data_IF_718917673046
#
_entry.id   IF_718917673046
#
_cell.length_a   1.000
_cell.length_b   1.000
_cell.length_c   1.000
_cell.angle_alpha   90.00
_cell.angle_beta   90.00
_cell.angle_gamma   90.00
#
_symmetry.space_group_name_H-M   'P 1'
#
loop_
_entity.id
_entity.type
_entity.pdbx_description
1 polymer ?
#
# COMPACT_ATOMS: atom_id res chain seq x y z
N UNK A 1 -12.60 -4.60 39.69
CA UNK A 1 -14.05 -5.14 39.42
C UNK A 1 -14.67 -4.48 38.61
N UNK A 2 -14.34 -3.36 38.16
CA UNK A 2 -15.41 -2.25 36.82
C UNK A 2 -14.28 -2.88 35.62
N UNK A 3 -13.11 -2.92 35.60
CA UNK A 3 -12.75 -3.50 34.03
C UNK A 3 -12.87 -4.48 33.66
N UNK A 4 -13.58 -6.02 34.43
CA UNK A 4 -13.98 -7.24 34.01
C UNK A 4 -15.05 -6.95 33.49
N UNK A 5 -16.27 -5.74 33.99
CA UNK A 5 -17.63 -5.83 33.34
C UNK A 5 -17.44 -5.08 32.16
N UNK A 6 -17.02 -3.99 31.84
CA UNK A 6 -16.67 -3.36 30.54
C UNK A 6 -16.54 -4.32 29.20
N UNK A 7 -15.58 -4.89 29.83
CA UNK A 7 -15.03 -6.24 28.11
C UNK A 7 -15.82 -7.23 28.23
N UNK A 8 -16.60 -8.05 29.46
CA UNK A 8 -17.40 -8.53 29.52
C UNK A 8 -19.24 -7.70 28.50
N UNK A 9 -19.18 -6.88 28.89
CA UNK A 9 -20.53 -6.00 28.20
C UNK A 9 -20.08 -6.20 26.62
N UNK A 10 -18.77 -5.34 25.93
CA UNK A 10 -18.52 -5.56 24.85
C UNK A 10 -18.48 -7.06 23.97
N UNK A 11 -17.83 -7.96 25.01
CA UNK A 11 -18.17 -9.34 24.41
C UNK A 11 -19.30 -9.81 24.19
N UNK A 12 -20.41 -9.54 24.57
CA UNK A 12 -22.02 -9.72 24.73
C UNK A 12 -22.71 -8.97 24.08
N UNK A 13 -21.77 -7.65 23.33
CA UNK A 13 -22.52 -6.57 22.61
C UNK A 13 -21.87 -7.40 20.73
N UNK A 14 -20.85 -7.72 20.97
CA UNK A 14 -20.32 -8.84 19.86
C UNK A 14 -20.65 -9.92 19.29
N UNK A 15 -21.17 -10.33 20.36
CA UNK A 15 -21.84 -11.90 20.18
C UNK A 15 -23.58 -11.72 19.89
N UNK A 16 -23.94 -10.51 20.31
CA UNK A 16 -25.60 -10.48 19.91
C UNK A 16 -25.53 -9.75 18.38
N UNK A 17 -24.29 -8.70 18.06
CA UNK A 17 -24.10 -8.54 16.53
C UNK A 17 -23.74 -9.43 15.46
N UNK A 18 -22.94 -10.62 16.01
CA UNK A 18 -22.90 -11.91 15.51
C UNK A 18 -24.21 -12.84 15.13
N UNK A 19 -24.91 -13.03 16.38
CA UNK A 19 -26.24 -14.04 16.49
C UNK A 19 -27.25 -12.51 15.52
N UNK A 20 -27.46 -11.31 15.37
CA UNK A 20 -28.53 -11.17 14.30
C UNK A 20 -27.73 -11.41 13.67
N UNK A 21 -26.45 -10.78 12.92
CA UNK A 21 -25.60 -11.10 11.45
C UNK A 21 -26.42 -12.58 10.83
N UNK A 22 -26.24 -13.50 12.00
CA UNK A 22 -26.41 -15.39 11.76
C UNK A 22 -27.75 -14.87 11.44
N UNK A 23 -28.65 -14.70 12.38
CA UNK A 23 -30.32 -14.86 12.15
C UNK A 23 -31.01 -13.94 10.86
N UNK A 24 -30.32 -12.56 10.04
CA UNK A 24 -30.23 -12.50 9.14
C UNK A 24 -29.26 -13.28 7.84
N UNK A 25 -28.60 -14.16 8.06
CA UNK A 25 -27.92 -15.06 7.16
C UNK A 25 -28.95 -16.19 6.94
N UNK A 26 -29.67 -16.63 7.61
CA UNK A 26 -30.19 -18.08 7.75
C UNK A 26 -31.87 -17.60 6.76
N UNK A 27 -32.51 -16.21 6.89
CA UNK A 27 -33.53 -15.47 6.54
C UNK A 27 -33.90 -15.55 4.18
N UNK A 28 -32.32 -16.00 4.42
CA UNK A 28 -32.86 -15.79 2.51
C UNK A 28 -32.60 -14.48 2.14
N UNK A 29 -32.03 -13.88 2.62
CA UNK A 29 -32.00 -12.24 2.26
C UNK A 29 -31.04 -12.22 0.86
N UNK A 30 -31.59 -11.62 0.24
CA UNK A 30 -30.14 -11.35 -0.79
C UNK A 30 -30.28 -10.08 -1.27
N UNK A 31 -28.51 -9.56 -0.88
CA UNK A 31 -28.74 -8.30 -1.05
C UNK A 31 -28.52 -7.92 -2.72
N UNK A 32 -28.88 -7.03 -3.45
CA UNK A 32 -28.65 -6.58 -4.49
C UNK A 32 -27.04 -6.13 -5.17
N UNK A 33 -26.36 -5.84 -6.10
CA UNK A 33 -25.50 -5.84 -6.42
C UNK A 33 -25.02 -4.60 -6.11
N UNK A 34 -25.38 -3.35 -5.76
CA UNK A 34 -25.54 -2.48 -5.71
C UNK A 34 -25.24 -2.00 -4.05
N UNK A 35 -26.04 -2.82 -3.15
CA UNK A 35 -26.13 -2.93 -1.57
C UNK A 35 -24.61 -3.49 -1.33
N UNK A 36 -24.12 -5.01 -1.49
CA UNK A 36 -23.05 -5.27 -1.55
C UNK A 36 -21.68 -4.41 -2.60
N UNK A 37 -22.18 -3.52 -3.20
CA UNK A 37 -20.86 -2.61 -3.59
C UNK A 37 -20.95 -1.63 -2.66
N UNK A 38 -21.59 -1.10 -2.26
CA UNK A 38 -21.77 -0.51 -0.77
C UNK A 38 -20.93 -0.78 0.71
N UNK A 39 -21.97 -2.04 0.93
CA UNK A 39 -21.29 -2.94 1.88
C UNK A 39 -19.70 -2.99 1.82
N UNK A 40 -19.33 -2.93 0.51
CA UNK A 40 -17.60 -3.44 -0.01
C UNK A 40 -17.30 -2.65 0.64
N UNK A 41 -17.25 -1.23 0.93
CA UNK A 41 -16.89 0.08 0.87
C UNK A 41 -16.20 0.23 2.57
N UNK A 42 -17.01 -0.54 3.52
CA UNK A 42 -17.06 -0.55 4.83
C UNK A 42 -16.51 -2.23 5.50
N UNK A 43 -17.31 -2.68 4.45
CA UNK A 43 -17.10 -4.31 5.20
C UNK A 43 -16.99 -5.27 3.91
N UNK A 44 -15.48 -5.08 3.36
CA UNK A 44 -15.30 -6.01 2.37
C UNK A 44 -15.30 -7.37 2.61
N UNK A 45 -15.46 -8.23 4.24
CA UNK A 45 -15.42 -9.30 4.05
C UNK A 45 -16.76 -9.99 4.34
N UNK A 46 -17.66 -9.19 4.52
CA UNK A 46 -19.15 -9.31 4.79
C UNK A 46 -19.64 -9.11 3.38
N UNK A 47 -19.41 -8.22 2.67
CA UNK A 47 -19.45 -8.15 1.17
C UNK A 47 -19.27 -9.49 0.03
N UNK A 48 -17.83 -10.04 0.53
CA UNK A 48 -17.97 -11.30 -0.05
C UNK A 48 -18.48 -12.64 0.43
N UNK A 49 -18.74 -12.81 1.20
CA UNK A 49 -20.03 -13.28 1.63
C UNK A 49 -21.57 -13.59 0.96
N UNK A 50 -21.92 -11.82 0.64
CA UNK A 50 -23.02 -11.38 0.22
C UNK A 50 -23.11 -11.63 -1.45
N UNK A 51 -21.91 -11.54 -1.74
CA UNK A 51 -21.76 -11.69 -3.53
C UNK A 51 -21.26 -13.12 -3.38
N UNK A 52 -20.91 -14.37 -2.46
CA UNK A 52 -20.66 -15.43 -2.80
C UNK A 52 -22.20 -15.85 -2.94
N UNK A 53 -23.58 -15.48 -2.94
CA UNK A 53 -24.47 -16.03 -2.60
C UNK A 53 -25.83 -15.31 -3.67
N UNK A 54 -24.89 -14.24 -4.29
CA UNK A 54 -25.12 -13.58 -5.61
C UNK A 54 -25.47 -14.57 -6.74
N UNK A 55 -26.47 -14.34 -7.68
CA UNK A 55 -27.05 -14.60 -9.15
C UNK A 55 -25.77 -14.29 -9.87
N UNK A 56 -24.81 -14.91 -10.86
CA UNK A 56 -23.49 -14.20 -10.96
C UNK A 56 -24.16 -14.04 -12.58
N UNK A 57 -25.35 -14.46 -12.86
CA UNK A 57 -26.04 -14.17 -14.32
C UNK A 57 -26.90 -12.62 -14.22
N UNK A 58 -27.12 -12.60 -12.98
CA UNK A 58 -28.26 -11.40 -12.95
C UNK A 58 -27.33 -10.26 -13.48
N UNK A 59 -26.35 -10.34 -13.95
CA UNK A 59 -25.57 -8.99 -13.50
C UNK A 59 -23.67 -9.34 -13.69
N UNK A 60 -23.72 -10.56 -14.88
CA UNK A 60 -22.22 -10.67 -15.02
C UNK A 60 -20.79 -10.18 -15.13
N UNK A 61 -20.97 -9.17 -15.29
CA UNK A 61 -20.21 -7.55 -15.77
C UNK A 61 -19.70 -6.89 -13.91
N UNK A 62 -21.01 -6.96 -13.34
CA UNK A 62 -20.37 -6.22 -11.89
C UNK A 62 -20.73 -7.13 -10.92
N UNK A 63 -20.78 -8.40 -11.10
CA UNK A 63 -20.60 -9.57 -10.16
C UNK A 63 -19.16 -9.64 -10.38
N UNK A 64 -18.49 -9.22 -11.44
CA UNK A 64 -16.86 -9.55 -11.87
C UNK A 64 -15.98 -8.67 -11.18
N UNK A 65 -16.64 -7.19 -11.36
CA UNK A 65 -16.60 -5.78 -11.18
C UNK A 65 -15.77 -5.78 -9.47
N UNK A 66 -17.43 -6.18 -8.70
CA UNK A 66 -17.34 -6.86 -7.55
C UNK A 66 -16.63 -7.50 -6.66
N UNK A 67 -16.40 -8.38 -7.68
CA UNK A 67 -15.37 -9.36 -7.13
C UNK A 67 -14.23 -9.10 -7.21
N UNK A 68 -13.55 -8.37 -8.32
CA UNK A 68 -11.82 -7.54 -8.16
C UNK A 68 -11.76 -6.81 -6.86
N UNK A 69 -13.18 -5.39 -6.94
CA UNK A 69 -12.49 -4.84 -5.69
C UNK A 69 -13.06 -5.38 -4.73
N UNK A 70 -13.65 -6.52 -3.83
CA UNK A 70 -13.65 -6.69 -2.58
C UNK A 70 -12.14 -7.96 -2.54
N UNK A 71 -11.83 -8.24 -3.59
CA UNK A 71 -10.21 -9.15 -3.28
C UNK A 71 -9.18 -7.77 -3.43
N UNK A 72 -9.45 -6.89 -4.03
CA UNK A 72 -8.53 -6.04 -3.65
C UNK A 72 -8.33 -4.89 -2.85
N UNK A 73 -9.85 -4.41 -2.12
CA UNK A 73 -9.65 -4.25 -0.62
C UNK A 73 -9.41 -5.29 0.36
N UNK A 74 -9.39 -6.70 0.71
CA UNK A 74 -9.08 -7.22 1.42
C UNK A 74 -7.66 -7.88 1.77
N UNK A 75 -7.07 -7.61 0.18
CA UNK A 75 -5.75 -8.16 -0.14
C UNK A 75 -4.58 -6.91 -0.58
N UNK A 76 -4.98 -6.22 -1.14
CA UNK A 76 -4.14 -5.28 -1.83
C UNK A 76 -3.94 -5.12 -2.97
N UNK A 77 -4.32 -7.03 -3.93
CA UNK A 77 -4.05 -7.24 -5.38
C UNK A 77 -5.31 -8.14 -5.59
N UNK A 78 -5.15 -8.27 -6.98
CA UNK A 78 -6.07 -8.98 -7.79
C UNK A 78 -5.92 -10.37 -8.15
N UNK A 79 -6.44 -11.13 -7.82
CA UNK A 79 -5.46 -12.84 -8.45
C UNK A 79 -6.27 -13.33 -9.73
N UNK A 80 -7.02 -12.87 -9.95
CA UNK A 80 -7.96 -12.95 -11.23
C UNK A 80 -8.52 -11.62 -12.28
N UNK A 81 -6.99 -11.30 -12.86
CA UNK A 81 -7.18 -10.26 -13.60
C UNK A 81 -8.36 -10.47 -14.92
N UNK A 82 -7.80 -11.47 -15.56
CA UNK A 82 -9.13 -11.83 -16.18
C UNK A 82 -10.60 -11.71 -16.09
N UNK A 83 -11.40 -11.59 -14.87
CA UNK A 83 -12.46 -11.27 -14.11
C UNK A 83 -12.54 -9.70 -14.45
N UNK A 84 -11.32 -8.69 -14.38
CA UNK A 84 -11.57 -7.27 -14.62
C UNK A 84 -11.73 -6.84 -16.42
N UNK A 85 -10.75 -8.14 -17.16
CA UNK A 85 -10.83 -7.77 -18.58
C UNK A 85 -11.87 -7.99 -18.77
N UNK A 86 -12.80 -9.03 -18.65
CA UNK A 86 -13.97 -9.64 -19.07
C UNK A 86 -15.49 -8.43 -18.44
N UNK A 87 -14.93 -7.64 -17.47
CA UNK A 87 -16.08 -6.75 -16.74
C UNK A 87 -16.12 -5.73 -17.86
N UNK A 88 -14.62 -5.55 -18.32
CA UNK A 88 -13.88 -3.55 -19.37
C UNK A 88 -14.92 -4.46 -20.41
N UNK A 89 -14.65 -5.46 -21.15
CA UNK A 89 -15.46 -6.25 -22.08
C UNK A 89 -16.56 -5.72 -22.08
N UNK A 90 -17.53 -6.47 -21.08
CA UNK A 90 -18.78 -6.39 -20.85
C UNK A 90 -19.48 -4.67 -20.73
N UNK A 91 -18.64 -4.16 -20.18
CA UNK A 91 -19.50 -2.62 -20.08
C UNK A 91 -19.30 -1.52 -21.44
N UNK A 92 -17.67 -2.09 -21.96
CA UNK A 92 -17.38 -1.32 -23.38
C UNK A 92 -18.92 -2.04 -23.98
N UNK A 93 -19.21 -2.81 -24.17
CA UNK A 93 -20.68 -3.36 -25.02
C UNK A 93 -21.30 -3.56 -24.85
N UNK A 94 -21.92 -3.09 -23.35
CA UNK A 94 -23.30 -1.82 -22.69
C UNK A 94 -22.83 -0.43 -22.59
N UNK A 95 -22.04 -0.12 -22.87
CA UNK A 95 -21.55 1.63 -23.25
C UNK A 95 -22.17 1.92 -21.12
N UNK A 96 -21.99 1.09 -20.59
CA UNK A 96 -22.14 1.75 -18.78
C UNK A 96 -20.70 2.25 -18.55
N UNK A 97 -20.27 3.40 -18.98
CA UNK A 97 -19.63 4.32 -18.46
C UNK A 97 -19.07 4.51 -17.25
N UNK A 98 -19.98 4.42 -16.12
CA UNK A 98 -19.92 4.50 -14.87
C UNK A 98 -18.85 3.35 -14.39
N UNK A 99 -19.38 1.95 -14.34
CA UNK A 99 -18.76 0.70 -14.16
C UNK A 99 -17.63 0.24 -14.87
N UNK A 100 -17.50 1.21 -16.45
CA UNK A 100 -16.27 0.85 -17.20
C UNK A 100 -15.25 1.35 -16.60
N UNK A 101 -15.52 2.63 -16.07
CA UNK A 101 -14.40 3.78 -15.59
C UNK A 101 -13.81 2.93 -14.12
N UNK A 102 -14.79 2.39 -13.54
CA UNK A 102 -14.39 1.49 -12.34
C UNK A 102 -12.84 0.55 -12.51
N UNK A 103 -13.71 -0.40 -13.33
CA UNK A 103 -13.05 -1.42 -13.73
C UNK A 103 -11.71 -1.30 -14.48
N UNK A 104 -11.66 -0.24 -15.18
CA UNK A 104 -10.23 0.32 -15.86
C UNK A 104 -9.23 0.97 -14.62
N UNK A 105 -9.98 1.50 -13.61
CA UNK A 105 -9.45 2.12 -12.04
C UNK A 105 -9.20 0.85 -11.70
N UNK A 106 -9.76 -0.58 -11.20
CA UNK A 106 -9.22 -1.62 -10.73
C UNK A 106 -8.07 -2.04 -11.49
N UNK A 107 -7.85 -2.20 -13.06
CA UNK A 107 -7.01 -2.82 -13.23
C UNK A 107 -5.91 -2.05 -13.69
N UNK A 108 -5.65 -0.84 -13.24
CA UNK A 108 -4.96 -0.05 -13.14
C UNK A 108 -3.91 -0.15 -11.39
N UNK A 109 -4.90 -0.62 -10.45
CA UNK A 109 -4.64 -0.91 -9.35
C UNK A 109 -3.92 -2.14 -9.22
N UNK A 110 -4.53 -2.99 -10.16
CA UNK A 110 -4.16 -4.91 -10.39
C UNK A 110 -2.79 -4.63 -10.39
N UNK A 111 -2.72 -3.69 -11.56
CA UNK A 111 -1.44 -4.08 -12.40
C UNK A 111 -0.08 -2.94 -11.74
N UNK A 112 -0.48 -1.91 -11.28
CA UNK A 112 0.58 -1.80 -10.00
C UNK A 112 1.09 -2.25 -9.00
N UNK A 113 0.07 -2.96 -8.53
CA UNK A 113 0.46 -3.88 -6.97
C UNK A 113 0.59 -5.02 -7.26
N UNK A 114 0.62 -5.73 -8.54
CA UNK A 114 0.70 -7.13 -9.21
C UNK A 114 1.99 -7.26 -9.52
N UNK A 115 2.31 -6.46 -10.23
CA UNK A 115 3.79 -5.89 -11.30
C UNK A 115 4.63 -5.01 -11.22
N UNK A 116 4.19 -4.08 -10.33
CA UNK A 116 4.88 -3.07 -10.22
C UNK A 116 4.81 -1.97 -11.42
N UNK A 117 4.19 -2.29 -12.71
CA UNK A 117 4.65 -1.24 -13.88
C UNK A 117 3.88 -0.30 -14.02
N UNK A 118 4.65 0.62 -13.23
CA UNK A 118 3.77 1.89 -13.36
C UNK A 118 3.58 2.49 -14.55
N UNK A 119 4.27 2.41 -15.89
CA UNK A 119 3.71 2.86 -17.31
C UNK A 119 2.35 2.33 -17.56
N UNK A 120 2.34 0.86 -17.45
CA UNK A 120 0.67 0.42 -17.21
C UNK A 120 -0.42 0.83 -16.92
N UNK A 121 0.18 1.01 -15.46
CA UNK A 121 -0.64 1.45 -14.36
C UNK A 121 -1.39 2.86 -15.08
N UNK A 122 -0.29 4.18 -15.01
CA UNK A 122 -0.87 5.25 -15.59
C UNK A 122 -2.06 5.16 -17.03
N UNK A 123 -0.92 3.93 -17.82
CA UNK A 123 -2.48 4.10 -19.14
C UNK A 123 -3.78 3.77 -18.61
N UNK A 124 -3.71 3.00 -17.85
CA UNK A 124 -5.82 2.37 -17.19
C UNK A 124 -6.12 3.58 -16.57
N UNK A 125 -5.32 4.00 -15.36
CA UNK A 125 -5.77 5.29 -14.73
C UNK A 125 -6.39 6.14 -15.52
N UNK A 126 -5.21 6.51 -17.05
CA UNK A 126 -5.49 7.53 -17.86
C UNK A 126 -6.92 7.56 -18.47
N UNK A 127 -7.18 6.47 -19.14
CA UNK A 127 -8.42 5.95 -19.29
C UNK A 127 -9.74 5.70 -18.60
N UNK A 128 -9.58 5.35 -17.35
CA UNK A 128 -10.31 5.56 -16.36
C UNK A 128 -10.88 6.87 -16.02
N UNK A 129 -10.28 8.23 -16.22
CA UNK A 129 -10.08 9.88 -16.15
C UNK A 129 -11.01 10.23 -17.31
N UNK A 130 -11.05 9.64 -18.33
CA UNK A 130 -12.07 9.73 -19.45
C UNK A 130 -13.35 9.47 -18.83
N UNK A 131 -13.71 9.05 -18.16
CA UNK A 131 -14.99 8.98 -17.36
C UNK A 131 -15.02 9.21 -15.69
N UNK A 132 -14.07 9.91 -15.48
CA UNK A 132 -14.08 9.81 -13.87
C UNK A 132 -15.41 10.82 -13.23
N UNK A 133 -16.12 11.70 -13.85
CA UNK A 133 -17.10 11.98 -13.48
C UNK A 133 -18.27 10.82 -13.01
N UNK A 134 -18.12 9.85 -13.91
CA UNK A 134 -19.33 8.92 -13.36
C UNK A 134 -18.41 7.76 -11.93
N UNK A 135 -17.67 8.44 -11.81
CA UNK A 135 -17.11 7.00 -10.73
C UNK A 135 -17.53 7.58 -9.34
N UNK A 136 -17.61 6.38 -8.50
CA UNK A 136 -17.74 6.73 -7.18
C UNK A 136 -16.64 7.75 -6.06
N UNK A 137 -17.35 8.77 -5.52
CA UNK A 137 -15.99 9.54 -5.50
C UNK A 137 -14.80 9.21 -4.41
N UNK A 138 -15.02 7.84 -3.57
CA UNK A 138 -13.97 7.09 -2.57
C UNK A 138 -12.94 6.12 -3.86
N UNK A 139 -12.93 5.63 -4.98
CA UNK A 139 -12.47 5.20 -6.02
C UNK A 139 -11.69 6.16 -6.88
N UNK A 140 -12.44 7.52 -7.25
CA UNK A 140 -12.23 8.90 -8.15
C UNK A 140 -10.65 9.41 -7.44
N UNK A 141 -10.77 9.76 -6.05
CA UNK A 141 -10.04 10.21 -4.90
C UNK A 141 -8.56 8.97 -4.97
N UNK A 142 -8.91 8.03 -4.86
CA UNK A 142 -7.96 7.26 -4.12
C UNK A 142 -7.20 6.73 -5.63
N UNK A 143 -7.59 6.87 -6.53
CA UNK A 143 -7.11 7.11 -8.31
C UNK A 143 -5.85 8.27 -8.30
N UNK A 144 -6.82 9.53 -8.07
CA UNK A 144 -5.56 10.54 -7.95
C UNK A 144 -4.79 10.33 -7.17
N UNK A 145 -5.08 9.83 -5.62
CA UNK A 145 -4.05 10.07 -4.64
C UNK A 145 -3.03 8.64 -5.12
N UNK A 146 -3.51 7.83 -5.88
CA UNK A 146 -2.51 6.84 -6.31
C UNK A 146 -1.77 7.70 -7.90
N UNK A 147 -2.01 8.72 -8.70
CA UNK A 147 -1.59 8.87 -9.43
C UNK A 147 -0.09 9.90 -9.16
N UNK A 148 -0.62 10.86 -8.22
CA UNK A 148 -0.11 11.85 -7.32
C UNK A 148 1.56 11.19 -6.85
N UNK A 149 1.26 10.08 -6.25
CA UNK A 149 2.54 9.14 -5.51
C UNK A 149 3.30 8.42 -6.94
N UNK A 150 2.48 8.27 -7.84
CA UNK A 150 3.65 7.78 -8.94
C UNK A 150 4.19 8.42 -10.15
N UNK A 151 3.58 9.54 -10.53
CA UNK A 151 3.88 10.14 -11.09
C UNK A 151 4.41 11.90 -10.88
N UNK A 152 4.08 12.30 -9.72
CA UNK A 152 4.84 13.79 -8.92
C UNK A 152 4.29 14.73 -9.79
N UNK A 153 3.45 14.89 -10.92
CA UNK A 153 2.43 15.46 -11.06
C UNK A 153 1.72 16.68 -10.67
N UNK A 154 1.98 17.87 -10.56
CA UNK A 154 0.77 18.79 -10.44
C UNK A 154 -0.49 18.69 -10.52
N UNK A 155 -0.65 18.44 -11.78
CA UNK A 155 -1.82 18.16 -12.34
C UNK A 155 -3.00 17.73 -11.77
N UNK A 156 -2.44 15.87 -11.23
CA UNK A 156 -3.42 15.05 -10.24
C UNK A 156 -3.21 15.93 -8.79
N UNK A 157 -2.05 16.65 -8.56
CA UNK A 157 -2.49 17.07 -7.05
C UNK A 157 -3.68 18.02 -6.67
N UNK A 158 -3.45 18.97 -7.98
CA UNK A 158 -4.83 20.06 -7.96
C UNK A 158 -6.03 19.05 -8.16
N UNK A 159 -6.70 18.28 -9.34
CA UNK A 159 -7.43 17.70 -9.16
C UNK A 159 -7.61 16.55 -8.02
N UNK A 160 -7.09 16.20 -7.33
CA UNK A 160 -7.23 15.83 -5.75
C UNK A 160 -7.83 16.36 -4.85
N UNK A 161 -6.77 17.79 -4.97
CA UNK A 161 -7.27 18.43 -4.39
C UNK A 161 -8.70 19.34 -4.32
N UNK A 162 -9.67 19.67 -5.39
CA UNK A 162 -10.56 20.18 -5.84
C UNK A 162 -11.52 19.37 -5.63
N UNK A 163 -11.45 17.51 -5.61
CA UNK A 163 -12.52 16.50 -5.81
C UNK A 163 -12.54 16.23 -4.14
N UNK A 164 -11.54 16.61 -3.41
CA UNK A 164 -11.23 16.41 -1.70
C UNK A 164 -12.56 17.52 -0.91
N UNK A 165 -12.52 18.62 -1.86
CA UNK A 165 -13.05 19.78 -1.42
C UNK A 165 -14.23 19.93 -1.42
N UNK A 166 -14.81 19.29 -2.92
CA UNK A 166 -16.06 19.79 -3.11
C UNK A 166 -16.83 17.76 -2.48
N UNK A 167 -16.41 17.07 -1.96
CA UNK A 167 -16.45 15.93 -1.13
C UNK A 167 -16.54 16.28 0.13
N UNK A 168 -15.57 17.17 0.82
CA UNK A 168 -15.23 17.81 2.06
C UNK A 168 -14.52 16.65 2.97
N UNK A 169 -13.35 16.06 2.08
CA UNK A 169 -13.23 14.97 2.43
C UNK A 169 -10.95 15.34 2.83
N UNK A 170 -11.75 15.90 4.24
CA UNK A 170 -10.28 16.10 4.87
C UNK A 170 -9.27 15.98 4.97
N UNK A 171 -8.95 14.62 4.74
CA UNK A 171 -7.85 13.44 4.66
C UNK A 171 -7.16 13.18 3.47
N UNK A 172 -8.29 13.51 2.01
CA UNK A 172 -7.12 13.56 0.65
C UNK A 172 -6.43 15.06 0.97
N UNK A 173 -7.69 15.92 1.52
CA UNK A 173 -6.96 17.65 0.95
C UNK A 173 -5.60 17.60 1.97
N UNK A 174 -5.66 17.11 2.91
CA UNK A 174 -4.43 17.26 3.30
C UNK A 174 -3.30 16.59 2.75
N UNK A 175 -3.34 15.32 2.49
CA UNK A 175 -2.24 14.56 1.16
C UNK A 175 -2.38 15.05 -0.33
N UNK A 176 -3.33 15.96 -0.62
CA UNK A 176 -3.12 16.65 -1.88
C UNK A 176 -2.12 17.83 -1.89
N UNK A 177 -2.35 18.69 -0.58
CA UNK A 177 -1.73 19.52 0.01
C UNK A 177 -0.05 19.23 -0.08
N UNK A 178 0.09 18.16 0.71
CA UNK A 178 1.49 17.58 0.46
C UNK A 178 2.19 17.40 -0.38
N UNK A 179 1.59 16.18 -1.40
CA UNK A 179 2.28 16.39 -2.47
C UNK A 179 2.76 17.50 -3.40
N UNK A 180 1.75 18.60 -3.44
CA UNK A 180 1.70 19.57 -3.97
C UNK A 180 3.32 20.31 -3.53
N UNK A 181 3.59 20.11 -2.30
CA UNK A 181 4.06 21.05 -1.10
C UNK A 181 5.94 19.79 -1.95
N UNK A 182 5.61 18.97 -1.82
CA UNK A 182 6.88 17.84 -2.25
C UNK A 182 7.40 18.09 -3.33
N UNK A 183 6.56 18.44 -4.25
CA UNK A 183 6.86 19.07 -5.87
C UNK A 183 7.66 19.99 -5.60
N UNK A 184 6.61 21.14 -5.13
CA UNK A 184 6.96 22.75 -5.21
C UNK A 184 8.74 22.95 -4.71
N UNK A 185 8.96 21.78 -3.88
CA UNK A 185 9.44 22.05 -2.71
C UNK A 185 8.94 23.38 -1.61
N UNK A 186 7.83 23.54 -1.20
CA UNK A 186 7.43 24.38 -0.48
C UNK A 186 7.03 23.87 1.08
N UNK A 187 7.95 24.01 1.75
CA UNK A 187 7.50 23.96 3.36
C UNK A 187 6.67 25.02 3.91
N UNK A 188 5.38 26.01 3.31
CA UNK A 188 4.39 26.52 3.90
C UNK A 188 3.55 25.63 3.38
N UNK A 189 3.26 25.09 2.27
CA UNK A 189 2.32 23.97 2.16
C UNK A 189 2.50 22.42 2.74
N UNK A 190 3.68 22.42 3.52
CA UNK A 190 4.07 21.29 3.69
C UNK A 190 3.32 21.39 5.49
N UNK A 191 3.49 22.47 5.95
CA UNK A 191 2.51 22.63 7.17
C UNK A 191 1.02 23.14 7.22
N UNK A 192 0.86 23.64 5.89
CA UNK A 192 -0.74 23.64 6.24
C UNK A 192 -1.22 22.36 5.96
N UNK A 193 -0.39 21.60 4.67
CA UNK A 193 -1.13 19.76 5.14
C UNK A 193 -0.98 19.30 5.87
N UNK A 194 -0.54 19.15 7.25
CA UNK A 194 -0.05 19.30 8.61
C UNK A 194 -1.36 19.58 9.45
N UNK A 195 -1.48 20.67 9.31
CA UNK A 195 -3.00 21.84 9.82
C UNK A 195 -4.38 21.17 9.52
N UNK A 196 -4.48 21.06 8.16
CA UNK A 196 -5.42 20.24 7.53
C UNK A 196 -5.41 19.14 8.43
N UNK A 197 -4.55 18.21 7.86
CA UNK A 197 -4.83 16.64 8.48
C UNK A 197 -4.76 17.14 10.33
N UNK A 198 -4.34 17.48 11.22
CA UNK A 198 -4.86 17.98 12.41
C UNK A 198 -5.92 18.23 12.68
N UNK A 199 -7.52 18.09 11.76
CA UNK A 199 -8.58 18.44 11.86
C UNK A 199 -9.54 17.53 12.08
N UNK A 200 -8.44 15.99 11.74
CA UNK A 200 -9.01 15.01 11.17
C UNK A 200 -9.43 14.46 12.94
N UNK A 201 -10.80 13.92 12.99
CA UNK A 201 -10.89 13.72 14.12
C UNK A 201 -10.89 12.14 14.74
N UNK A 202 -11.45 11.22 13.99
CA UNK A 202 -10.93 9.73 14.20
C UNK A 202 -9.87 9.71 13.14
N UNK A 203 -9.00 8.51 14.00
CA UNK A 203 -7.98 8.05 13.16
C UNK A 203 -6.85 9.13 12.63
N UNK A 204 -7.01 10.63 13.72
CA UNK A 204 -5.52 11.18 13.02
C UNK A 204 -4.42 10.59 12.62
N UNK A 205 -3.82 10.04 14.19
CA UNK A 205 -2.75 9.22 13.86
C UNK A 205 -2.21 8.64 12.96
N UNK A 206 -3.59 7.42 12.38
CA UNK A 206 -3.24 6.93 10.69
C UNK A 206 -2.82 7.07 9.64
N UNK A 207 -2.72 9.28 10.03
CA UNK A 207 -2.85 9.69 8.23
C UNK A 207 -1.73 10.70 9.20
N UNK A 208 -1.21 11.14 9.66
CA UNK A 208 -0.15 12.41 10.24
C UNK A 208 1.05 11.52 10.45
N UNK A 209 0.99 10.08 10.68
CA UNK A 209 2.01 9.68 11.00
C UNK A 209 2.82 9.35 9.40
N UNK A 210 1.81 8.39 8.57
CA UNK A 210 2.25 7.92 7.25
C UNK A 210 2.95 9.36 6.63
N UNK A 211 2.32 10.43 6.81
CA UNK A 211 3.00 11.79 6.42
C UNK A 211 3.52 12.69 6.60
N UNK A 212 3.89 12.68 7.67
CA UNK A 212 5.26 12.77 7.87
C UNK A 212 6.27 12.29 7.72
N UNK A 213 6.09 10.72 7.50
CA UNK A 213 7.20 9.99 7.29
C UNK A 213 7.51 9.88 5.38
N UNK A 214 6.40 10.16 4.71
CA UNK A 214 6.46 10.42 3.15
C UNK A 214 7.08 11.97 3.14
N UNK A 215 7.16 12.90 4.23
CA UNK A 215 7.68 14.01 3.96
C UNK A 215 9.12 13.62 4.39
N UNK A 216 9.54 12.85 5.11
CA UNK A 216 10.57 13.11 5.45
C UNK A 216 11.50 12.04 4.36
N UNK A 217 10.84 10.83 3.75
CA UNK A 217 11.43 10.37 2.66
C UNK A 217 12.07 11.51 1.53
N UNK A 218 10.92 12.29 1.28
CA UNK A 218 10.90 13.66 0.19
C UNK A 218 12.47 14.29 0.34
N UNK A 219 12.21 14.38 1.91
CA UNK A 219 13.60 16.06 2.40
C UNK A 219 14.61 14.97 2.47
N UNK A 220 14.76 13.60 2.25
CA UNK A 220 15.64 12.48 2.63
C UNK A 220 16.32 12.54 1.08
N UNK A 221 15.60 12.68 0.08
CA UNK A 221 16.16 12.45 -1.66
C UNK A 221 16.54 14.00 -1.89
N UNK A 222 15.59 15.05 -1.73
CA UNK A 222 16.25 16.32 -1.82
C UNK A 222 17.87 16.52 -1.71
N UNK A 223 18.39 15.76 -0.77
CA UNK A 223 19.63 15.86 -0.36
C UNK A 223 20.73 16.95 0.94
N UNK A 224 20.35 18.13 0.58
CA UNK A 224 20.45 19.50 0.79
C UNK A 224 19.44 19.71 2.32
N UNK A 225 19.34 19.14 2.97
CA UNK A 225 18.76 19.57 3.91
C UNK A 225 18.83 19.15 4.91
N UNK A 226 19.03 20.56 6.59
CA UNK A 226 19.96 20.22 7.54
C UNK A 226 18.96 19.01 8.30
N UNK A 227 19.92 18.54 8.87
CA UNK A 227 19.60 16.95 10.08
C UNK A 227 19.07 17.07 10.81
N UNK A 228 19.08 18.48 11.66
CA UNK A 228 17.62 18.81 12.64
C UNK A 228 16.67 18.73 11.90
N UNK A 229 16.35 19.51 10.84
CA UNK A 229 15.15 19.16 9.80
C UNK A 229 14.96 17.92 9.69
N UNK A 230 15.28 16.66 9.26
CA UNK A 230 15.03 15.48 9.26
C UNK A 230 15.31 14.29 10.18
N UNK A 231 15.66 14.98 11.34
CA UNK A 231 15.17 14.25 12.74
C UNK A 231 14.01 14.61 13.14
N UNK A 232 13.57 15.78 12.54
CA UNK A 232 12.56 16.54 13.43
C UNK A 232 11.20 15.56 12.79
N UNK A 233 11.14 15.63 11.71
CA UNK A 233 10.27 14.68 11.05
C UNK A 233 9.89 13.26 10.86
N UNK A 234 11.17 12.87 11.34
CA UNK A 234 11.43 11.77 11.36
C UNK A 234 10.61 11.04 13.09
N UNK A 235 11.18 12.06 13.64
CA UNK A 235 10.55 11.56 15.14
C UNK A 235 8.95 11.92 15.42
N UNK A 236 8.56 12.87 14.71
CA UNK A 236 7.12 13.36 14.45
C UNK A 236 5.93 12.36 13.70
N UNK A 237 6.96 11.33 12.55
CA UNK A 237 6.08 9.90 11.97
C UNK A 237 6.56 8.94 12.98
N UNK A 238 7.40 8.89 13.88
CA UNK A 238 7.43 7.52 14.89
C UNK A 238 6.20 7.98 16.10
N UNK A 239 6.09 9.08 16.54
CA UNK A 239 5.46 9.74 17.76
C UNK A 239 3.62 9.40 17.10
N UNK A 240 3.84 9.91 16.07
CA UNK A 240 2.58 9.92 15.35
C UNK A 240 1.35 8.24 14.44
N UNK A 241 2.63 7.46 14.59
CA UNK A 241 1.98 6.36 13.86
C UNK A 241 1.43 5.03 14.92
N UNK A 242 2.18 5.14 15.99
CA UNK A 242 1.71 4.13 16.97
C UNK A 242 2.38 2.63 16.80
N UNK A 243 2.71 2.60 15.54
CA UNK A 243 3.23 1.63 15.05
C UNK A 243 4.96 1.85 14.44
N UNK A 244 5.78 0.89 14.92
CA UNK A 244 6.96 0.92 14.35
C UNK A 244 7.25 0.42 13.07
N UNK A 245 7.65 1.87 12.30
CA UNK A 245 8.00 1.38 10.72
C UNK A 245 8.70 -0.01 10.29
N UNK A 246 8.66 -0.64 9.40
CA UNK A 246 8.86 -1.94 8.99
C UNK A 246 10.14 -1.68 8.22
N UNK A 247 10.29 -0.23 7.64
CA UNK A 247 11.11 -0.08 6.86
C UNK A 247 12.43 1.00 7.13
N UNK A 248 13.25 -0.16 7.85
CA UNK A 248 14.87 0.89 8.18
C UNK A 248 15.09 1.53 7.49
N UNK A 249 15.09 1.38 5.81
CA UNK A 249 16.07 1.59 4.77
C UNK A 249 16.41 3.64 5.10
N UNK A 250 15.10 3.88 5.21
CA UNK A 250 15.40 5.79 5.01
C UNK A 250 16.54 5.88 6.48
N UNK A 251 16.31 5.07 7.59
CA UNK A 251 16.70 5.34 8.96
C UNK A 251 18.44 4.86 8.58
N UNK A 252 18.85 3.56 7.93
CA UNK A 252 20.39 3.16 7.71
C UNK A 252 21.03 4.41 6.95
N UNK A 253 19.93 4.78 5.50
CA UNK A 253 20.51 6.46 4.74
C UNK A 253 20.86 7.50 5.62
N UNK A 254 19.93 7.85 7.28
CA UNK A 254 20.98 8.66 7.67
C UNK A 254 21.77 8.49 8.48
N UNK A 255 22.92 7.36 8.59
CA UNK A 255 23.96 6.79 9.06
C UNK A 255 24.78 7.23 7.91
N UNK A 256 24.33 7.19 6.36
CA UNK A 256 25.12 8.13 5.53
C UNK A 256 25.69 9.50 5.83
N UNK A 257 24.87 10.26 6.02
CA UNK A 257 25.26 11.44 6.91
C UNK A 257 26.30 11.82 7.84
N UNK A 258 27.25 12.72 7.66
CA UNK A 258 28.10 12.79 7.96
C UNK A 258 28.49 14.01 9.70
N UNK A 259 27.21 13.48 10.49
CA UNK A 259 26.87 14.00 11.72
C UNK A 259 26.16 13.00 12.78
N UNK A 260 27.13 14.11 13.57
CA UNK A 260 26.87 12.88 14.77
C UNK A 260 25.74 12.93 15.32
N UNK A 261 24.25 13.68 15.34
CA UNK A 261 23.03 13.66 15.95
C UNK A 261 22.41 12.79 14.76
N UNK A 262 22.45 12.81 13.59
CA UNK A 262 22.23 11.72 12.61
C UNK A 262 22.07 10.76 12.96
N UNK A 263 23.51 9.90 13.63
CA UNK A 263 24.28 9.13 13.57
C UNK A 263 24.03 8.25 15.26
N UNK A 264 23.37 9.39 16.30
CA UNK A 264 23.19 8.77 17.55
C UNK A 264 21.61 8.42 17.13
N UNK A 265 20.62 9.49 16.65
CA UNK A 265 19.10 9.19 16.43
C UNK A 265 19.06 7.88 15.72
N UNK A 266 19.65 7.85 14.22
CA UNK A 266 19.47 6.24 13.55
C UNK A 266 20.09 5.06 14.43
N UNK A 267 21.05 5.13 14.89
CA UNK A 267 21.58 4.30 15.97
C UNK A 267 20.46 3.72 17.06
N UNK A 268 19.98 4.71 17.85
CA UNK A 268 18.71 4.42 18.66
C UNK A 268 17.74 3.61 18.13
N UNK A 269 17.44 4.53 16.88
CA UNK A 269 16.01 3.66 16.33
C UNK A 269 16.23 1.91 15.54
N UNK A 270 17.51 2.14 15.43
CA UNK A 270 18.05 0.81 14.56
C UNK A 270 17.92 -0.28 16.08
N UNK A 271 18.67 0.29 16.86
CA UNK A 271 18.77 -0.90 18.37
C UNK A 271 16.88 -1.19 18.59
N UNK A 272 16.58 -0.19 19.08
CA UNK A 272 15.05 -0.50 19.15
C UNK A 272 13.99 -1.70 18.82
N UNK A 273 14.46 -1.08 17.26
CA UNK A 273 13.93 -2.15 16.63
C UNK A 273 14.58 -3.77 16.24
N UNK A 274 15.72 -3.89 16.07
CA UNK A 274 16.46 -4.35 16.14
C UNK A 274 15.99 -6.65 16.06
N UNK A 275 15.63 -6.06 17.59
CA UNK A 275 14.86 -7.36 17.95
C UNK A 275 13.52 -7.57 17.15
N UNK A 276 12.88 -6.41 17.21
CA UNK A 276 11.15 -7.07 16.28
C UNK A 276 11.47 -7.84 14.86
N UNK A 277 12.78 -6.77 14.32
CA UNK A 277 13.04 -7.22 12.85
C UNK A 277 13.91 -8.98 13.04
N UNK A 278 14.81 -9.47 13.81
CA UNK A 278 14.79 -10.51 13.84
C UNK A 278 14.06 -11.44 14.23
N UNK A 279 12.89 -10.70 15.13
CA UNK A 279 11.76 -11.79 15.00
C UNK A 279 11.06 -12.02 13.93
N UNK A 280 10.58 -11.01 12.78
CA UNK A 280 9.76 -11.23 11.59
C UNK A 280 10.67 -11.32 10.72
N UNK A 281 12.20 -12.02 10.58
CA UNK A 281 12.93 -12.41 9.54
C UNK A 281 12.65 -14.01 9.59
N UNK A 282 12.56 -14.51 11.09
CA UNK A 282 12.42 -15.97 11.27
C UNK A 282 10.89 -16.78 10.32
N UNK A 283 10.24 -15.11 10.50
CA UNK A 283 9.20 -15.75 9.64
C UNK A 283 9.05 -15.44 8.62
N UNK A 284 9.11 -14.16 7.73
CA UNK A 284 9.48 -13.82 6.00
C UNK A 284 10.11 -12.75 5.49
N UNK A 285 11.67 -13.51 5.68
CA UNK A 285 12.56 -13.03 5.02
C UNK A 285 12.41 -11.28 4.35
N UNK A 286 11.90 -9.97 5.48
CA UNK A 286 11.91 -9.18 4.54
C UNK A 286 13.34 -8.59 3.97
N UNK A 287 13.29 -8.53 2.60
CA UNK A 287 14.09 -7.85 1.72
C UNK A 287 15.14 -6.40 2.01
N UNK A 288 14.30 -5.93 2.53
CA UNK A 288 14.74 -4.38 3.47
C UNK A 288 15.87 -4.63 4.60
N UNK A 289 15.32 -6.10 5.44
CA UNK A 289 16.16 -6.48 6.34
C UNK A 289 17.21 -6.95 5.76
N UNK A 290 17.18 -7.40 4.68
CA UNK A 290 18.78 -8.27 4.14
C UNK A 290 19.42 -6.94 3.34
N UNK A 291 19.27 -6.10 3.13
CA UNK A 291 19.87 -5.22 2.39
C UNK A 291 20.46 -4.31 3.34
N UNK A 292 19.45 -3.63 4.48
CA UNK A 292 19.91 -3.06 5.73
C UNK A 292 21.58 -4.00 6.61
N UNK A 293 21.33 -5.08 6.91
CA UNK A 293 21.99 -6.00 7.06
C UNK A 293 23.10 -6.01 6.53
N UNK A 294 23.39 -6.32 5.01
CA UNK A 294 24.51 -6.48 4.18
C UNK A 294 25.30 -5.18 4.44
N UNK A 295 24.71 -3.77 3.87
CA UNK A 295 25.82 -2.66 3.33
C UNK A 295 25.65 -2.27 4.83
N UNK A 296 24.70 -1.80 5.87
CA UNK A 296 24.94 -1.00 6.94
C UNK A 296 25.34 -1.80 7.91
N UNK A 297 24.68 -3.05 8.63
CA UNK A 297 25.14 -3.91 9.85
C UNK A 297 26.70 -3.52 10.03
N UNK A 298 27.81 -4.15 9.10
CA UNK A 298 29.14 -3.94 8.91
C UNK A 298 29.57 -2.65 9.68
N UNK A 299 28.70 -1.55 9.45
CA UNK A 299 29.38 -0.27 9.88
C UNK A 299 28.82 -0.16 11.27
N UNK A 300 27.73 -0.07 11.66
CA UNK A 300 27.32 0.25 12.71
C UNK A 300 27.92 -1.39 14.18
N UNK A 301 28.12 -2.56 13.44
CA UNK A 301 28.98 -3.19 14.36
C UNK A 301 30.39 -4.01 13.50
N UNK A 302 30.99 -3.09 13.47
CA UNK A 302 32.76 -3.49 13.35
C UNK A 302 32.84 -5.38 13.53
N UNK A 303 32.70 -5.76 12.51
CA UNK A 303 33.23 -7.32 12.15
C UNK A 303 34.19 -7.52 12.88
N UNK A 304 34.24 -8.59 14.30
CA UNK A 304 35.43 -9.04 14.79
C UNK A 304 36.95 -9.25 13.82
N UNK A 305 37.72 -8.51 14.32
CA UNK A 305 38.82 -8.72 13.21
C UNK A 305 39.19 -10.65 12.76
N UNK A 306 39.68 -10.40 11.84
CA UNK A 306 39.63 -11.66 11.67
C UNK A 306 40.72 -13.19 12.43
N UNK A 307 40.99 -12.73 13.61
CA UNK A 307 42.22 -13.17 14.70
C UNK A 307 41.07 -14.09 15.85
N UNK A 308 39.68 -13.98 15.62
CA UNK A 308 38.69 -15.14 16.30
C UNK A 308 38.50 -16.11 15.83
N UNK A 309 38.55 -16.53 14.54
CA UNK A 309 37.53 -17.17 13.63
C UNK A 309 38.74 -18.77 13.40
N UNK A 310 39.38 -18.97 14.35
CA UNK A 310 39.97 -20.26 14.22
C UNK A 310 39.81 -21.40 14.64
N UNK A 311 38.97 -21.47 15.41
CA UNK A 311 37.99 -22.41 16.08
C UNK A 311 36.56 -22.32 16.16
N UNK A 312 35.82 -22.27 15.17
CA UNK A 312 34.56 -21.99 15.69
C UNK A 312 33.39 -22.74 14.34
N UNK A 313 33.00 -23.60 14.22
CA UNK A 313 31.91 -23.83 12.71
C UNK A 313 31.00 -22.67 12.52
N UNK A 314 30.93 -21.98 11.71
CA UNK A 314 29.68 -21.35 11.09
C UNK A 314 28.61 -21.17 11.42
N UNK A 315 27.86 -20.94 12.57
CA UNK A 315 26.33 -21.45 12.68
C UNK A 315 25.40 -20.86 11.65
N UNK A 316 26.06 -20.04 10.41
CA UNK A 316 25.12 -19.60 9.56
C UNK A 316 25.54 -20.33 8.06
N UNK A 317 23.85 -20.65 7.81
CA UNK A 317 23.97 -21.13 6.56
C UNK A 317 24.36 -20.09 5.11
N UNK A 318 25.65 -21.07 4.00
CA UNK A 318 25.82 -19.88 3.49
C UNK A 318 24.64 -19.32 2.48
N UNK A 319 24.12 -18.22 2.29
CA UNK A 319 23.21 -17.95 1.42
C UNK A 319 23.96 -17.83 0.12
N UNK A 320 24.14 -18.74 -0.46
CA UNK A 320 24.97 -18.49 -2.18
C UNK A 320 23.82 -17.66 -2.86
N UNK A 321 23.82 -16.24 -3.00
CA UNK A 321 23.19 -15.63 -3.94
C UNK A 321 23.19 -16.01 -5.51
N UNK A 322 24.19 -16.73 -5.57
CA UNK A 322 24.29 -17.05 -7.13
C UNK A 322 23.56 -18.18 -7.74
N UNK A 323 23.07 -18.92 -6.89
CA UNK A 323 22.81 -19.83 -7.89
C UNK A 323 21.12 -19.76 -8.47
N UNK A 324 19.97 -18.73 -7.54
CA UNK A 324 19.07 -18.58 -8.25
C UNK A 324 18.76 -17.81 -8.99
N UNK A 325 19.96 -16.90 -9.87
CA UNK A 325 19.31 -16.11 -10.71
C UNK A 325 20.04 -17.20 -12.28
N UNK A 326 21.11 -17.86 -11.83
CA UNK A 326 21.69 -18.63 -13.62
C UNK A 326 20.21 -19.79 -13.73
N UNK A 327 19.58 -20.36 -12.37
CA UNK A 327 19.17 -21.38 -12.28
C UNK A 327 17.92 -21.47 -13.26
N UNK A 328 17.13 -19.27 -13.31
CA UNK A 328 16.00 -18.80 -14.20
C UNK A 328 16.77 -18.72 -15.20
N UNK A 329 17.40 -17.87 -15.47
CA UNK A 329 17.95 -17.95 -17.19
C UNK A 329 17.99 -19.11 -17.89
N UNK A 330 18.78 -20.54 -17.03
CA UNK A 330 18.79 -21.68 -18.11
C UNK A 330 17.24 -22.48 -18.32
N UNK A 331 16.21 -21.61 -17.46
CA UNK A 331 14.50 -22.34 -17.78
C UNK A 331 14.13 -21.66 -18.66
N UNK A 332 14.59 -20.51 -19.26
CA UNK A 332 14.12 -19.46 -20.30
C UNK A 332 15.27 -19.62 -21.41
N UNK A 333 16.04 -19.71 -21.49
CA UNK A 333 16.35 -20.47 -22.64
C UNK A 333 16.64 -21.97 -23.29
N UNK A 334 16.21 -22.64 -22.68
CA UNK A 334 15.57 -24.24 -23.05
C UNK A 334 14.31 -24.24 -23.58
N UNK A 335 13.49 -23.23 -23.06
CA UNK A 335 11.63 -22.86 -23.60
C UNK A 335 11.96 -22.28 -24.86
N UNK A 336 13.26 -21.34 -25.88
CA UNK A 336 13.21 -20.30 -26.64
C UNK A 336 14.22 -21.68 -28.20
N UNK A 337 14.41 -22.56 -27.98
CA UNK A 337 14.89 -23.53 -28.64
C UNK A 337 14.12 -24.93 -29.86
N UNK A 338 12.43 -24.52 -29.54
CA UNK A 338 11.67 -25.58 -30.29
C UNK A 338 10.32 -24.87 -30.75
N UNK A 339 10.95 -24.36 -31.61
CA UNK A 339 9.60 -23.87 -33.02
C UNK A 339 10.47 -23.14 -33.96
N UNK A 340 11.25 -23.54 -34.69
CA UNK A 340 11.22 -23.55 -35.99
C UNK A 340 11.86 -24.24 -36.68
N UNK A 341 10.66 -25.07 -37.38
CA UNK A 341 10.29 -25.95 -38.78
C UNK A 341 8.71 -25.98 -38.68
N UNK A 342 8.30 -25.27 -39.96
CA UNK A 342 7.19 -25.78 -40.59
C UNK A 342 6.81 -24.81 -41.60
N UNK A 343 6.83 -25.22 -43.21
CA UNK A 343 7.18 -24.54 -43.95
C UNK A 343 5.26 -24.30 -44.37
N UNK A 344 5.52 -22.95 -45.37
CA UNK A 344 4.28 -23.21 -46.54
C UNK A 344 2.83 -23.30 -46.37
N UNK A 345 2.35 -22.23 -46.74
CA UNK A 345 1.54 -21.35 -47.71
C UNK A 345 1.23 -20.24 -47.63
#
# INVERSE_FOLDING_TARGET
MIYTSKKIIIFLFTIMQLAVLASCMDSGYRLSFPEIDDLADEYPAQAKVFLSRADSNDNKGYYKLLTAKIVYQLNGYIYKENDIDDAINIFVNEKDEPLLARSLYYKGASILNNYRDTAKAIKWFSQAIAYDSNMREKEKLDMYDILCRITHQNIYTVQLEDEARQTNNIRYRAWALLYRSINNQDQELANQAFEVANQIKENKDSTLGPMYYHYFQALMDRGNVPDSILISYAKKAQDNHGVKYDNNIDFYRLLTRNSEETHAFAMQHIKENYRIDQERLNSWGSYSFALGYKYYLPLIFPLPTKRRYAHGKPCCPRITTRSSFACQRRKLRKGKASKTDVRGW
#
